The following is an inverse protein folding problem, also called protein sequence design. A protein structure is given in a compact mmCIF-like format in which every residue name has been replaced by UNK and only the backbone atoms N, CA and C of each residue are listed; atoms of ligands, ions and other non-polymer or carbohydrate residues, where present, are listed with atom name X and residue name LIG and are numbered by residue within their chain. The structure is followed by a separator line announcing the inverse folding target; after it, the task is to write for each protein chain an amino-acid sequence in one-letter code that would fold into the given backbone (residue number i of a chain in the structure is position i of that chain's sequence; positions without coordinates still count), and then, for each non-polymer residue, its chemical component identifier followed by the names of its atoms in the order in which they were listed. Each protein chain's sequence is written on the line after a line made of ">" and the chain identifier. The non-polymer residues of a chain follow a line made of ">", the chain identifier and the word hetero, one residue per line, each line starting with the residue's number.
data_IF_929122515313
#
_entry.id   IF_929122515313
#
_cell.length_a   1.000
_cell.length_b   1.000
_cell.length_c   1.000
_cell.angle_alpha   90.00
_cell.angle_beta   90.00
_cell.angle_gamma   90.00
#
_symmetry.space_group_name_H-M   'P 1'
#
loop_
_entity.id
_entity.type
_entity.pdbx_description
1 polymer ?
#
# COMPACT_ATOMS: atom_id res chain seq x y z
N UNK A 1 -16.79 5.30 -45.85
CA UNK A 1 -16.58 4.46 -44.90
C UNK A 1 -15.31 5.29 -44.44
N UNK A 2 -16.16 5.32 -43.10
CA UNK A 2 -15.73 6.02 -41.46
C UNK A 2 -16.10 6.04 -40.66
N UNK A 3 -17.41 5.12 -40.06
CA UNK A 3 -17.88 5.05 -38.85
C UNK A 3 -16.77 5.06 -37.56
N UNK A 4 -17.03 6.25 -36.53
CA UNK A 4 -17.10 6.28 -35.77
C UNK A 4 -17.29 7.01 -34.27
N UNK A 5 -17.68 6.20 -33.52
CA UNK A 5 -18.23 6.72 -31.75
C UNK A 5 -19.57 7.47 -31.78
N UNK A 6 -20.81 6.66 -32.26
CA UNK A 6 -21.85 7.17 -31.31
C UNK A 6 -21.68 7.44 -29.75
N UNK A 7 -22.01 8.61 -28.98
CA UNK A 7 -23.00 9.02 -27.87
C UNK A 7 -22.69 7.93 -26.45
N UNK A 8 -21.61 7.93 -26.09
CA UNK A 8 -22.29 7.64 -24.33
C UNK A 8 -22.16 8.40 -23.13
N UNK A 9 -22.19 9.99 -23.56
CA UNK A 9 -22.45 10.71 -22.39
C UNK A 9 -23.15 11.91 -22.82
N UNK A 10 -24.79 11.94 -22.43
CA UNK A 10 -26.03 12.19 -22.79
C UNK A 10 -26.02 13.39 -21.77
N UNK A 11 -26.38 14.65 -22.38
CA UNK A 11 -27.09 15.56 -21.84
C UNK A 11 -26.49 16.03 -20.19
N UNK A 12 -25.10 16.67 -19.70
CA UNK A 12 -25.27 17.55 -18.67
C UNK A 12 -25.65 18.82 -19.10
N UNK A 13 -26.39 19.21 -18.68
CA UNK A 13 -26.73 20.61 -18.21
C UNK A 13 -25.92 21.09 -17.29
N UNK A 14 -24.62 22.12 -17.69
CA UNK A 14 -23.90 23.06 -17.89
C UNK A 14 -24.49 23.65 -16.22
N UNK A 15 -24.46 23.42 -15.01
CA UNK A 15 -24.51 23.89 -13.94
C UNK A 15 -23.26 24.24 -13.10
N UNK A 16 -22.29 25.68 -13.48
CA UNK A 16 -21.16 25.66 -13.19
C UNK A 16 -21.11 25.82 -11.17
N UNK A 17 -20.97 24.89 -10.49
CA UNK A 17 -20.27 24.24 -9.44
C UNK A 17 -19.04 24.37 -8.64
N UNK A 18 -18.80 25.54 -7.79
CA UNK A 18 -17.34 26.77 -8.05
C UNK A 18 -16.01 25.28 -8.14
N UNK A 19 -15.43 25.53 -8.52
CA UNK A 19 -14.18 24.87 -8.41
C UNK A 19 -13.12 24.51 -6.87
N UNK A 20 -13.36 22.87 -6.58
CA UNK A 20 -13.02 22.80 -5.68
C UNK A 20 -13.36 21.79 -4.94
N UNK A 21 -12.90 20.52 -4.96
CA UNK A 21 -13.17 19.42 -3.96
C UNK A 21 -14.66 18.41 -4.87
N UNK A 22 -13.71 18.08 -5.98
CA UNK A 22 -14.28 16.73 -6.05
C UNK A 22 -14.02 15.47 -5.69
N UNK A 23 -14.03 14.99 -4.51
CA UNK A 23 -13.34 14.24 -4.11
C UNK A 23 -13.48 12.84 -4.73
N UNK A 24 -12.12 12.57 -5.34
CA UNK A 24 -11.71 11.10 -6.08
C UNK A 24 -12.27 9.93 -5.27
N UNK A 25 -12.81 9.85 -4.22
CA UNK A 25 -13.22 8.56 -3.91
C UNK A 25 -14.94 8.16 -4.12
N UNK A 26 -15.79 9.36 -4.53
CA UNK A 26 -17.23 9.15 -4.56
C UNK A 26 -17.10 9.08 -5.94
N UNK A 27 -16.27 8.64 -7.39
CA UNK A 27 -16.49 8.62 -8.78
C UNK A 27 -16.62 7.36 -9.11
N UNK A 28 -16.02 6.24 -8.21
CA UNK A 28 -15.99 4.84 -8.44
C UNK A 28 -16.25 3.94 -6.92
N UNK A 29 -17.76 3.61 -6.82
CA UNK A 29 -18.11 3.14 -5.60
C UNK A 29 -16.90 1.65 -5.01
N UNK A 30 -16.76 0.96 -5.97
CA UNK A 30 -15.75 -0.22 -6.34
C UNK A 30 -14.79 -0.11 -6.17
N UNK A 31 -13.98 1.46 -6.20
CA UNK A 31 -12.81 1.21 -5.56
C UNK A 31 -12.43 1.77 -4.62
N UNK A 32 -13.69 2.56 -3.97
CA UNK A 32 -13.55 2.70 -2.24
C UNK A 32 -13.56 1.67 -1.43
N UNK A 33 -14.40 0.74 -2.07
CA UNK A 33 -14.57 -1.07 -1.81
C UNK A 33 -13.43 -1.74 -1.90
N UNK A 34 -12.69 -1.64 -3.30
CA UNK A 34 -11.78 -2.22 -2.96
C UNK A 34 -10.40 -1.88 -2.32
N UNK A 35 -10.33 -0.48 -1.71
CA UNK A 35 -9.26 0.57 -0.90
C UNK A 35 -9.40 -0.39 0.57
N UNK A 36 -10.73 -0.52 1.29
CA UNK A 36 -11.02 -1.11 2.50
C UNK A 36 -11.03 -2.68 2.40
N UNK A 37 -10.99 -3.19 1.69
CA UNK A 37 -10.82 -5.03 1.31
C UNK A 37 -8.64 -4.64 1.27
N UNK A 38 -8.45 -4.33 0.90
CA UNK A 38 -7.04 -4.05 0.70
C UNK A 38 -5.97 -3.84 1.86
N UNK A 39 -6.71 -2.77 2.66
CA UNK A 39 -6.11 -2.15 4.28
C UNK A 39 -7.15 -3.26 4.66
N UNK A 40 -8.04 -3.64 5.02
CA UNK A 40 -8.41 -5.28 6.03
C UNK A 40 -7.12 -6.32 5.63
N UNK A 41 -7.02 -6.76 4.77
CA UNK A 41 -6.26 -7.67 3.88
C UNK A 41 -4.35 -7.69 4.16
N UNK A 42 -4.23 -6.45 4.17
CA UNK A 42 -2.55 -6.02 4.74
C UNK A 42 -2.81 -5.80 6.05
N UNK A 43 -3.48 -5.68 7.24
CA UNK A 43 -3.50 -5.27 8.45
C UNK A 43 -3.96 -6.76 9.19
N UNK A 44 -4.45 -7.62 8.57
CA UNK A 44 -4.26 -9.00 8.70
C UNK A 44 -3.13 -9.64 8.42
N UNK A 45 -2.38 -9.87 7.15
CA UNK A 45 -1.15 -9.82 6.93
C UNK A 45 -0.24 -9.51 7.75
N UNK A 46 -0.33 -8.53 8.28
CA UNK A 46 0.61 -8.10 8.89
C UNK A 46 0.39 -8.40 10.82
N UNK A 47 -0.49 -8.34 11.27
CA UNK A 47 -0.61 -8.77 12.45
C UNK A 47 -0.12 -10.45 12.35
N UNK A 48 -0.33 -11.24 11.30
CA UNK A 48 -0.06 -12.57 10.97
C UNK A 48 1.40 -12.88 10.86
N UNK A 49 2.03 -11.48 10.61
CA UNK A 49 3.55 -11.77 10.28
C UNK A 49 4.51 -12.31 12.05
N UNK A 50 3.99 -11.91 13.01
CA UNK A 50 4.11 -11.80 14.40
C UNK A 50 4.40 -13.70 14.33
N UNK A 51 3.33 -14.26 14.23
CA UNK A 51 3.20 -15.57 14.83
C UNK A 51 4.11 -16.63 13.25
N UNK A 52 4.24 -15.69 12.06
CA UNK A 52 4.87 -16.42 11.00
C UNK A 52 6.48 -16.55 11.28
N UNK A 53 6.55 -15.35 11.38
CA UNK A 53 8.22 -14.93 11.89
C UNK A 53 8.52 -14.48 12.78
N UNK A 54 7.81 -14.50 14.47
CA UNK A 54 8.52 -14.03 15.92
C UNK A 54 8.64 -12.58 15.10
N UNK A 55 8.26 -11.72 14.16
CA UNK A 55 8.82 -10.62 13.72
C UNK A 55 7.22 -9.69 14.43
N UNK A 56 7.29 -8.51 15.54
CA UNK A 56 6.48 -7.73 15.13
C UNK A 56 6.88 -6.38 13.78
N UNK A 57 6.05 -6.41 13.10
CA UNK A 57 6.13 -5.52 11.92
C UNK A 57 5.70 -4.47 12.41
N UNK A 58 6.85 -3.12 12.87
CA UNK A 58 6.22 -1.20 13.29
C UNK A 58 5.60 -1.18 11.99
N UNK A 59 4.93 -0.18 11.84
CA UNK A 59 4.15 0.57 10.61
C UNK A 59 5.11 2.24 10.09
N UNK A 60 5.30 1.84 8.89
CA UNK A 60 5.90 2.65 8.35
C UNK A 60 7.55 2.44 8.15
N UNK A 61 8.41 3.35 8.39
CA UNK A 61 9.70 3.56 7.89
C UNK A 61 10.59 3.97 8.89
N UNK A 62 10.15 4.17 10.09
CA UNK A 62 10.67 4.64 11.47
C UNK A 62 12.01 4.21 12.10
N UNK A 63 13.09 4.66 12.37
CA UNK A 63 13.84 4.01 13.35
C UNK A 63 13.69 2.80 14.00
N UNK A 64 12.56 2.72 14.29
CA UNK A 64 11.93 1.47 15.21
C UNK A 64 12.18 0.23 13.94
N UNK A 65 11.62 0.64 12.46
CA UNK A 65 11.57 -0.45 11.72
C UNK A 65 13.09 -1.35 11.52
N UNK A 66 13.99 -0.42 11.59
CA UNK A 66 16.08 -0.63 11.56
C UNK A 66 15.63 -1.57 12.86
N UNK A 67 15.68 -1.12 13.67
CA UNK A 67 15.93 -1.81 15.17
C UNK A 67 15.25 -3.07 14.90
N UNK A 68 14.16 -3.75 14.25
CA UNK A 68 13.60 -4.90 14.39
C UNK A 68 14.28 -5.19 13.43
N UNK A 69 14.42 -4.73 11.87
CA UNK A 69 14.92 -5.22 10.94
C UNK A 69 16.12 -6.12 11.43
N UNK A 70 16.89 -5.55 11.90
CA UNK A 70 18.24 -5.78 12.35
C UNK A 70 18.47 -6.83 13.31
N UNK A 71 17.26 -6.89 14.62
CA UNK A 71 16.89 -8.10 15.56
C UNK A 71 16.15 -9.46 14.51
N UNK A 72 15.82 -8.83 13.67
CA UNK A 72 15.56 -10.18 12.80
C UNK A 72 16.89 -11.09 12.17
N UNK A 73 17.16 -10.06 11.06
CA UNK A 73 18.65 -10.01 10.71
C UNK A 73 20.07 -11.37 11.52
N UNK A 74 19.90 -10.92 13.08
CA UNK A 74 20.99 -11.73 13.80
C UNK A 74 20.16 -12.78 14.35
N UNK A 75 18.72 -12.78 14.30
CA UNK A 75 18.32 -14.41 14.34
C UNK A 75 17.69 -15.32 13.38
N UNK A 76 17.64 -15.00 12.18
CA UNK A 76 17.37 -15.54 11.26
C UNK A 76 18.00 -15.55 9.72
N UNK A 77 19.26 -14.39 9.97
CA UNK A 77 19.92 -14.52 8.74
C UNK A 77 19.78 -13.03 8.05
N UNK A 78 20.63 -12.66 6.79
CA UNK A 78 20.24 -11.89 6.19
C UNK A 78 19.21 -12.32 4.71
N UNK A 79 19.26 -13.59 4.33
CA UNK A 79 18.54 -14.06 3.18
C UNK A 79 16.86 -13.86 4.05
N UNK A 80 16.84 -14.82 5.01
CA UNK A 80 15.61 -14.17 5.70
C UNK A 80 14.16 -12.86 5.54
N UNK A 81 14.99 -11.81 5.27
CA UNK A 81 14.15 -10.87 5.03
C UNK A 81 14.14 -10.64 3.94
N UNK A 82 13.80 -11.34 2.58
CA UNK A 82 13.26 -11.15 1.84
C UNK A 82 11.87 -12.04 1.77
N UNK A 83 11.73 -12.59 2.74
CA UNK A 83 10.18 -13.10 3.36
C UNK A 83 9.77 -11.65 3.80
N UNK A 84 10.26 -10.93 4.50
CA UNK A 84 9.40 -9.93 5.52
C UNK A 84 9.29 -8.45 5.11
N UNK A 85 10.48 -7.98 4.24
CA UNK A 85 11.00 -6.62 3.68
C UNK A 85 11.05 -6.75 2.14
N UNK A 86 11.00 -5.64 1.83
CA UNK A 86 11.04 -4.85 0.53
C UNK A 86 12.65 -4.22 0.10
N UNK A 87 13.41 -5.49 -0.39
CA UNK A 87 14.77 -4.90 -0.33
C UNK A 87 15.29 -3.76 -1.20
N UNK A 88 14.84 -3.40 -1.91
CA UNK A 88 14.61 -2.50 -2.93
C UNK A 88 15.23 -0.96 -1.95
N UNK A 89 14.27 -0.93 -0.51
CA UNK A 89 14.67 0.30 -0.16
C UNK A 89 15.72 0.49 0.85
N UNK A 90 16.03 1.97 0.84
CA UNK A 90 17.33 2.29 1.41
C UNK A 90 16.80 1.81 2.94
N UNK A 91 16.10 1.90 4.00
CA UNK A 91 16.09 0.91 4.99
C UNK A 91 16.45 -0.28 4.97
N UNK A 92 16.59 -1.06 4.11
CA UNK A 92 17.31 -2.84 3.63
C UNK A 92 18.90 -2.26 3.98
N UNK A 93 19.34 -1.26 3.50
CA UNK A 93 20.45 -1.08 3.46
C UNK A 93 20.99 -0.95 4.82
N UNK A 94 20.23 0.36 5.08
CA UNK A 94 20.60 0.32 6.72
C UNK A 94 20.26 -0.33 7.56
N UNK A 95 19.42 -1.40 7.27
CA UNK A 95 19.66 -2.95 8.27
C UNK A 95 20.67 -3.99 8.32
N UNK A 96 20.97 -3.57 6.62
CA UNK A 96 22.21 -4.76 6.09
C UNK A 96 23.56 -3.72 6.06
N UNK A 97 23.94 -2.87 6.28
CA UNK A 97 25.37 -1.90 6.74
C UNK A 97 25.93 -2.18 7.91
N UNK A 98 25.25 -2.62 8.84
CA UNK A 98 25.27 -2.56 10.20
C UNK A 98 25.83 -4.46 10.30
#
# INVERSE_FOLDING_TARGET
>A
MKGRQSSFYGNQLWIPLAPGLQFVVDVFLAVAAASILVRDALLKWSNGAKKQYGLTLPKGASSLVIQAGKSYVKEHGKDALVNVAKLHFKTTEDVLLA
#
